data_IF_176860992553
#
_entry.id   IF_176860992553
#
_cell.length_a   1.000
_cell.length_b   1.000
_cell.length_c   1.000
_cell.angle_alpha   90.00
_cell.angle_beta   90.00
_cell.angle_gamma   90.00
#
_symmetry.space_group_name_H-M   'P 1'
#
loop_
_entity.id
_entity.type
_entity.pdbx_description
1 polymer ?
#
# COMPACT_ATOMS: atom_id res chain seq x y z
N UNK A 1 -26.40 4.83 -0.55
CA UNK A 1 -25.97 3.11 -0.27
C UNK A 1 -23.99 3.62 -0.57
N UNK A 2 -23.75 3.58 0.70
CA UNK A 2 -22.10 3.64 0.68
C UNK A 2 -21.58 2.51 0.14
N UNK A 3 -20.62 2.32 -0.89
CA UNK A 3 -20.29 1.47 -1.32
C UNK A 3 -18.62 0.90 -0.07
N UNK A 4 -18.61 0.22 0.09
CA UNK A 4 -17.34 -0.77 1.05
C UNK A 4 -16.77 -1.09 0.11
N UNK A 5 -15.79 -0.11 -0.63
CA UNK A 5 -14.94 -0.46 -1.58
C UNK A 5 -13.54 -1.14 -1.03
N UNK A 6 -13.53 -1.76 0.20
CA UNK A 6 -12.74 -2.33 1.08
C UNK A 6 -13.10 -4.36 0.98
N UNK A 7 -14.11 -4.22 0.59
CA UNK A 7 -15.31 -5.51 0.54
C UNK A 7 -14.87 -6.55 -0.45
N UNK A 8 -13.65 -6.16 -1.46
CA UNK A 8 -12.78 -6.98 -2.29
C UNK A 8 -11.48 -7.01 -1.93
N UNK A 9 -11.10 -6.67 -0.46
CA UNK A 9 -9.75 -7.05 0.07
C UNK A 9 -8.53 -6.21 -0.61
N UNK A 10 -8.78 -4.99 -1.34
CA UNK A 10 -7.52 -4.55 -2.48
C UNK A 10 -6.00 -4.57 -1.44
N UNK A 11 -5.89 -4.11 -0.46
CA UNK A 11 -4.94 -3.87 -0.14
C UNK A 11 -4.24 -5.11 -0.01
N UNK A 12 -2.48 -5.25 -0.38
CA UNK A 12 -1.52 -6.40 -0.43
C UNK A 12 -0.97 -6.20 1.14
N UNK A 13 -0.12 -7.27 1.43
CA UNK A 13 1.29 -7.22 1.70
C UNK A 13 0.66 -6.82 3.58
N UNK A 14 -0.53 -7.26 4.19
CA UNK A 14 -1.25 -6.58 5.52
C UNK A 14 -1.36 -5.09 5.56
N UNK A 15 -1.69 -4.69 3.98
CA UNK A 15 -1.96 -3.27 3.86
C UNK A 15 -3.42 -2.87 4.59
N UNK A 16 -3.61 -2.19 5.30
CA UNK A 16 -4.92 -1.73 6.16
C UNK A 16 -5.53 -1.46 4.73
N UNK A 17 -6.78 -1.56 4.83
CA UNK A 17 -7.97 -0.57 3.93
C UNK A 17 -8.79 0.43 4.72
N UNK A 18 -8.76 1.23 4.12
CA UNK A 18 -9.77 2.08 5.05
C UNK A 18 -11.09 2.96 3.35
N UNK A 19 -11.87 2.36 3.94
CA UNK A 19 -13.34 2.91 2.83
C UNK A 19 -13.52 4.16 3.43
N UNK A 20 -13.32 5.39 2.27
CA UNK A 20 -13.84 6.67 1.82
C UNK A 20 -14.86 6.68 1.28
N UNK A 21 -15.26 8.06 1.21
CA UNK A 21 -17.20 8.88 0.47
C UNK A 21 -17.05 7.57 -1.19
N UNK A 22 -16.27 7.85 -1.99
CA UNK A 22 -16.20 7.03 -3.04
C UNK A 22 -15.45 6.41 -3.09
N UNK A 23 -14.26 5.69 -2.51
CA UNK A 23 -12.79 5.64 -3.05
C UNK A 23 -12.25 4.78 -1.88
N UNK A 24 -11.27 3.82 -2.03
CA UNK A 24 -10.40 3.39 -0.65
C UNK A 24 -9.03 4.07 -0.55
N UNK A 25 -8.41 3.48 0.07
CA UNK A 25 -6.91 3.73 0.74
C UNK A 25 -6.29 2.62 1.21
N UNK A 26 -5.46 2.16 0.80
CA UNK A 26 -4.37 1.37 1.79
C UNK A 26 -3.07 2.32 2.26
N UNK A 27 -3.51 1.97 3.81
CA UNK A 27 -2.15 2.19 4.67
C UNK A 27 -1.27 1.06 4.78
N UNK A 28 -0.23 0.93 3.94
CA UNK A 28 0.94 0.44 3.82
C UNK A 28 1.84 -0.21 4.81
N UNK A 29 2.10 -0.82 5.87
CA UNK A 29 3.02 -1.23 6.85
C UNK A 29 4.79 -0.93 6.12
N UNK A 30 5.54 -0.68 7.03
CA UNK A 30 6.85 -0.16 6.54
C UNK A 30 7.64 -1.51 5.49
N UNK A 31 8.32 -0.70 4.55
CA UNK A 31 8.55 -1.59 4.10
C UNK A 31 7.82 -1.82 2.06
N UNK A 32 6.50 -1.06 2.55
CA UNK A 32 6.15 -1.45 0.80
C UNK A 32 5.22 0.49 0.69
N UNK A 33 4.96 -0.21 -0.50
CA UNK A 33 4.32 1.33 -1.48
C UNK A 33 3.46 0.83 -2.12
N UNK A 34 2.76 1.59 -3.39
CA UNK A 34 1.90 1.28 -4.03
C UNK A 34 0.10 2.27 -3.76
N UNK A 35 -0.53 1.84 -4.70
CA UNK A 35 -1.76 2.06 -4.38
C UNK A 35 -2.73 0.81 -3.77
N UNK A 36 -2.05 -0.55 -3.63
CA UNK A 36 -2.57 -1.57 -3.39
C UNK A 36 -1.27 -1.87 -2.40
N UNK A 37 -0.48 -1.22 -1.65
CA UNK A 37 0.96 -2.07 -1.21
C UNK A 37 1.43 -3.16 -1.76
N UNK A 38 1.51 -2.88 -2.95
CA UNK A 38 1.87 -4.47 -4.18
C UNK A 38 3.32 -4.49 -4.50
N UNK A 39 4.04 -3.28 -3.89
CA UNK A 39 5.35 -2.80 -4.29
C UNK A 39 6.42 -2.84 -2.84
N UNK A 40 7.24 -3.40 -2.95
CA UNK A 40 8.13 -3.79 -1.58
C UNK A 40 9.16 -2.38 -1.79
N UNK A 41 9.23 -1.40 -0.68
CA UNK A 41 10.01 -0.55 -1.03
C UNK A 41 11.97 -1.60 -0.42
N UNK A 42 12.44 -1.83 -1.60
CA UNK A 42 13.37 -2.33 -1.36
C UNK A 42 14.47 -0.80 -1.64
N UNK A 43 14.92 -0.34 -0.87
CA UNK A 43 16.02 0.70 -0.70
C UNK A 43 16.72 -0.10 -1.55
N UNK A 44 16.60 0.59 -2.67
CA UNK A 44 18.37 0.62 -3.96
C UNK A 44 19.33 1.49 -3.01
N UNK A 45 20.20 0.16 -2.51
CA UNK A 45 21.47 0.20 -2.60
C UNK A 45 21.92 0.07 -3.81
N UNK A 46 22.03 0.32 -4.58
CA UNK A 46 21.60 0.28 -5.87
C UNK A 46 22.35 1.81 -5.81
N UNK A 47 23.47 1.99 -5.38
CA UNK A 47 24.74 1.76 -6.03
C UNK A 47 25.79 2.07 -5.05
N UNK A 48 25.98 1.86 -4.20
CA UNK A 48 27.27 2.48 -2.85
C UNK A 48 26.96 3.54 -2.18
N UNK A 49 26.35 3.46 -1.39
CA UNK A 49 26.22 4.87 -0.12
C UNK A 49 27.82 5.52 0.47
N UNK A 50 28.09 6.20 -0.70
CA UNK A 50 29.72 6.91 -0.23
C UNK A 50 30.99 5.74 0.16
N UNK A 51 31.19 4.96 -0.92
CA UNK A 51 32.96 4.33 -0.64
C UNK A 51 33.53 5.21 -1.98
#
# INVERSE_FOLDING_TARGET
>A
SQVNACTSAPCLNNGTCITLTTRYQCQCPSGFQGINCEQIITQPCSSSPCL
#
